data_IF_008224525004
#
_entry.id   IF_008224525004
#
_cell.length_a   1.000
_cell.length_b   1.000
_cell.length_c   1.000
_cell.angle_alpha   90.00
_cell.angle_beta   90.00
_cell.angle_gamma   90.00
#
_symmetry.space_group_name_H-M   'P 1'
#
loop_
_entity.id
_entity.type
_entity.pdbx_description
1 polymer ?
#
# COMPACT_ATOMS: atom_id res chain seq x y z
N UNK A 1 14.60 -10.11 -1.52
CA UNK A 1 15.45 -9.21 -0.76
C UNK A 1 13.76 -8.66 -0.01
N UNK A 2 13.87 -8.20 0.76
CA UNK A 2 12.09 -7.51 1.54
C UNK A 2 12.41 -6.20 1.08
N UNK A 3 10.69 -5.56 0.86
CA UNK A 3 10.65 -4.18 0.52
C UNK A 3 8.91 -3.54 1.03
N UNK A 4 9.54 -2.96 2.00
CA UNK A 4 7.99 -2.17 2.35
C UNK A 4 7.72 -0.81 1.51
N UNK A 5 6.23 -0.79 0.99
CA UNK A 5 5.88 0.59 0.84
C UNK A 5 4.53 1.02 1.11
N UNK A 6 4.74 2.08 1.84
CA UNK A 6 3.96 2.49 2.11
C UNK A 6 2.85 3.46 1.14
N UNK A 7 1.49 2.59 1.53
CA UNK A 7 0.40 3.67 0.47
C UNK A 7 -0.49 4.50 1.74
N UNK A 8 -0.42 4.37 2.40
CA UNK A 8 -0.82 5.36 3.66
C UNK A 8 -0.41 5.55 4.82
N UNK A 9 -0.12 6.19 5.59
CA UNK A 9 0.24 6.76 7.10
C UNK A 9 -0.38 7.08 8.10
N UNK A 10 -1.56 7.63 7.68
CA UNK A 10 -2.25 8.23 8.54
C UNK A 10 -3.34 7.23 9.70
N UNK A 11 -4.19 7.88 10.20
CA UNK A 11 -4.74 6.78 11.34
C UNK A 11 -5.68 7.21 11.41
N UNK A 12 -6.81 7.56 11.90
CA UNK A 12 -8.21 7.07 11.59
C UNK A 12 -8.82 8.20 10.68
N UNK A 13 -8.45 9.07 10.25
CA UNK A 13 -8.94 9.80 9.01
C UNK A 13 -7.82 10.10 8.30
N UNK A 14 -7.81 10.63 7.25
CA UNK A 14 -6.98 10.57 5.76
C UNK A 14 -6.49 12.57 5.82
N UNK A 15 -5.54 12.95 5.52
CA UNK A 15 -5.21 14.14 6.21
C UNK A 15 -4.82 14.50 4.01
N UNK A 16 -4.56 15.92 4.33
CA UNK A 16 -4.00 16.25 3.01
C UNK A 16 -2.61 15.89 2.45
N UNK A 17 -1.98 15.59 3.10
CA UNK A 17 -0.53 14.85 3.38
C UNK A 17 -0.20 13.12 3.63
N UNK A 18 -1.70 12.77 4.15
CA UNK A 18 -1.13 11.13 4.56
C UNK A 18 -2.20 10.83 4.18
N UNK A 19 -2.79 9.44 3.52
CA UNK A 19 -3.89 8.69 3.36
C UNK A 19 -4.15 7.92 4.21
N UNK A 20 -4.88 7.19 4.72
CA UNK A 20 -5.36 6.24 5.89
C UNK A 20 -4.32 4.83 5.93
N UNK A 21 -4.27 4.43 6.51
CA UNK A 21 -3.93 2.97 6.38
C UNK A 21 -3.47 2.30 5.58
N UNK A 22 -2.36 1.76 4.87
CA UNK A 22 -1.94 0.79 3.97
C UNK A 22 -0.40 0.50 3.73
N UNK A 23 -0.29 -0.46 3.89
CA UNK A 23 1.13 -0.67 3.55
C UNK A 23 0.97 -2.25 2.91
N UNK A 24 2.08 -2.43 1.62
CA UNK A 24 2.39 -3.47 0.63
C UNK A 24 3.83 -3.89 1.20
N UNK A 25 3.82 -5.36 1.86
CA UNK A 25 5.66 -6.30 1.79
C UNK A 25 5.70 -6.94 0.32
N UNK A 26 6.42 -6.37 -0.03
CA UNK A 26 7.54 -7.25 -1.27
C UNK A 26 8.14 -7.86 -0.83
N UNK A 27 7.96 -9.22 -0.78
CA UNK A 27 8.97 -10.75 -0.44
C UNK A 27 8.70 -11.36 -1.35
N UNK A 28 10.06 -12.41 -1.88
CA UNK A 28 9.55 -13.54 -2.94
C UNK A 28 8.96 -13.45 -3.94
N UNK A 29 9.13 -12.38 -5.06
CA UNK A 29 8.03 -12.29 -5.91
C UNK A 29 6.53 -12.00 -5.49
N UNK A 30 5.88 -11.97 -3.84
CA UNK A 30 4.91 -11.96 -4.23
C UNK A 30 4.84 -10.68 -3.36
N UNK A 31 3.38 -9.70 -3.30
CA UNK A 31 2.96 -8.39 -2.94
C UNK A 31 1.87 -9.04 -2.04
N UNK A 32 1.96 -8.30 -0.45
CA UNK A 32 1.46 -9.02 0.96
C UNK A 32 1.06 -7.44 0.56
N UNK A 33 -0.88 -7.06 0.79
CA UNK A 33 -0.97 -5.62 1.40
C UNK A 33 -1.89 -6.06 2.60
N UNK A 34 -1.01 -5.26 3.59
CA UNK A 34 -1.80 -5.24 4.43
C UNK A 34 -2.62 -4.04 5.22
N UNK A 35 -4.02 -3.94 5.81
CA UNK A 35 -4.99 -2.60 5.89
C UNK A 35 -5.00 -2.44 3.99
N UNK A 36 -6.52 -1.89 3.96
CA UNK A 36 -7.16 -1.22 2.76
C UNK A 36 -7.97 -0.20 3.18
N UNK A 37 -7.24 1.11 3.84
CA UNK A 37 -8.12 1.98 3.98
C UNK A 37 -8.16 2.99 3.07
N UNK A 38 -9.90 3.57 3.19
CA UNK A 38 -10.13 4.60 1.92
C UNK A 38 -9.26 5.25 1.18
N UNK A 39 -9.05 4.40 -0.25
CA UNK A 39 -8.53 5.20 -1.59
C UNK A 39 -7.34 4.97 -0.85
N UNK A 40 -6.68 3.16 -0.74
CA UNK A 40 -6.00 2.75 -0.85
C UNK A 40 -5.09 2.23 -2.31
N UNK A 41 -6.32 2.29 -3.37
CA UNK A 41 -6.54 1.83 -4.65
C UNK A 41 -5.77 3.03 -5.29
N UNK A 42 -6.08 4.07 -4.99
CA UNK A 42 -5.22 5.53 -5.82
C UNK A 42 -3.81 5.35 -5.14
N UNK A 43 -3.27 5.01 -4.20
CA UNK A 43 -1.75 4.96 -3.81
C UNK A 43 -1.11 3.79 -4.27
N UNK A 44 -2.03 2.92 -4.46
CA UNK A 44 -1.44 1.12 -4.74
C UNK A 44 -1.55 1.70 -6.73
N UNK A 45 -2.31 2.63 -6.91
CA UNK A 45 -1.85 2.42 -8.49
C UNK A 45 -1.00 3.69 -8.82
N UNK A 46 -1.02 4.79 -8.46
CA UNK A 46 0.41 5.65 -8.28
C UNK A 46 2.00 5.25 -7.56
N UNK A 47 2.32 3.53 -6.89
CA UNK A 47 3.05 2.93 -6.68
C UNK A 47 3.25 2.08 -7.75
N UNK A 48 4.93 2.00 -8.19
CA UNK A 48 5.12 1.01 -9.18
C UNK A 48 5.35 -0.20 -8.58
N UNK A 49 4.22 -1.30 -8.19
CA UNK A 49 3.86 -2.02 -7.55
C UNK A 49 2.80 -2.84 -8.84
N UNK A 50 3.83 -4.17 -8.76
CA UNK A 50 2.80 -5.24 -10.01
C UNK A 50 1.70 -5.66 -9.31
N UNK A 51 1.23 -6.65 -10.29
CA UNK A 51 0.11 -7.82 -9.63
C UNK A 51 0.74 -9.37 -9.45
N UNK A 52 0.37 -9.79 -8.46
CA UNK A 52 0.75 -11.19 -7.90
C UNK A 52 -0.12 -11.76 -8.92
N UNK A 53 0.43 -13.02 -9.94
CA UNK A 53 -0.08 -13.52 -10.56
C UNK A 53 -0.45 -14.98 -10.36
N UNK A 54 -1.67 -15.56 -10.93
CA UNK A 54 -1.54 -16.99 -10.63
C UNK A 54 -0.88 -17.95 -11.07
#
# INVERSE_FOLDING_TARGET
MMKLIFLGTGGAQPTLERSTTCICLVRDGEILMFDAGEGAQISYLKSNLGWNKK
#
